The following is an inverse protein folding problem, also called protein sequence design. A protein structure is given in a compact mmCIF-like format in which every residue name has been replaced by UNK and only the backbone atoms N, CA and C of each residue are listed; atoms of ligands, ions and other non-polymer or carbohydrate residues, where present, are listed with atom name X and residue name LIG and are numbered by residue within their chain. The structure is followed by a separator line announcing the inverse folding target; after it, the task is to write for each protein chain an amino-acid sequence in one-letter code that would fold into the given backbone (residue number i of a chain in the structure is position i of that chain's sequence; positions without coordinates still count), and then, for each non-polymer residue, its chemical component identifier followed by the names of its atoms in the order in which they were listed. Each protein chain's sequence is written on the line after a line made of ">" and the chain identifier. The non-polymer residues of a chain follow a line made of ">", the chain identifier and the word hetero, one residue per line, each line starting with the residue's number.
data_IF_541876418351
#
_entry.id   IF_541876418351
#
_cell.length_a   1.000
_cell.length_b   1.000
_cell.length_c   1.000
_cell.angle_alpha   90.00
_cell.angle_beta   90.00
_cell.angle_gamma   90.00
#
_symmetry.space_group_name_H-M   'P 1'
#
loop_
_entity.id
_entity.type
_entity.pdbx_description
1 polymer ?
#
# COMPACT_ATOMS: atom_id res chain seq x y z
N UNK A 1 18.31 -7.01 3.24
CA UNK A 1 17.72 -6.11 4.59
C UNK A 1 18.09 -6.57 5.55
N UNK A 2 18.20 -5.80 6.80
CA UNK A 2 18.61 -6.06 8.10
C UNK A 2 16.69 -6.99 8.37
N UNK A 3 17.31 -7.81 8.93
CA UNK A 3 15.27 -8.44 9.92
C UNK A 3 15.15 -8.29 10.84
N UNK A 4 14.45 -7.73 11.50
CA UNK A 4 13.80 -7.42 13.06
C UNK A 4 12.40 -8.25 13.29
N UNK A 5 12.59 -8.66 14.48
CA UNK A 5 11.50 -9.67 15.03
C UNK A 5 9.77 -8.58 15.35
N UNK A 6 9.22 -9.20 15.11
CA UNK A 6 8.08 -8.52 15.73
C UNK A 6 7.54 -9.52 16.77
N UNK A 7 7.43 -8.98 17.89
CA UNK A 7 6.31 -9.98 18.40
C UNK A 7 4.63 -8.89 19.15
N UNK A 8 4.27 -10.11 18.80
CA UNK A 8 2.65 -9.72 18.80
C UNK A 8 1.82 -10.90 19.68
N UNK A 9 0.67 -10.25 19.92
CA UNK A 9 -0.45 -11.33 20.73
C UNK A 9 -1.42 -11.17 19.75
N UNK A 10 -1.82 -12.30 18.82
CA UNK A 10 -2.90 -12.38 18.26
C UNK A 10 -4.28 -13.63 19.04
N UNK A 11 -5.52 -13.18 18.10
CA UNK A 11 -6.26 -14.73 18.73
C UNK A 11 -6.06 -15.82 18.01
N UNK A 12 -6.52 -16.83 18.80
CA UNK A 12 -6.31 -18.06 18.51
C UNK A 12 -6.45 -18.68 17.55
N UNK A 13 -7.79 -18.43 17.06
CA UNK A 13 -8.58 -19.07 15.88
C UNK A 13 -7.73 -18.40 14.58
N UNK A 14 -7.19 -17.15 14.69
CA UNK A 14 -6.93 -16.42 13.81
C UNK A 14 -5.29 -16.85 13.23
N UNK A 15 -4.25 -17.27 14.64
CA UNK A 15 -3.36 -17.65 14.62
C UNK A 15 -3.58 -19.24 13.76
N UNK A 16 -4.51 -20.11 14.05
CA UNK A 16 -5.01 -21.86 13.57
C UNK A 16 -5.20 -21.42 12.01
N UNK A 17 -6.32 -20.50 11.81
CA UNK A 17 -6.20 -19.60 10.32
C UNK A 17 -5.35 -19.69 9.43
N UNK A 18 -4.51 -18.77 9.88
CA UNK A 18 -3.11 -18.67 9.55
C UNK A 18 -2.43 -19.94 8.92
N UNK A 19 -2.19 -20.92 9.96
CA UNK A 19 -1.05 -21.67 10.21
C UNK A 19 -1.89 -23.16 9.28
N UNK A 20 -3.41 -22.93 8.84
CA UNK A 20 -3.37 -23.76 7.94
C UNK A 20 -3.66 -23.75 6.86
N UNK A 21 -3.84 -22.54 6.24
CA UNK A 21 -3.66 -21.69 4.82
C UNK A 21 -2.18 -22.13 4.41
N UNK A 22 -1.27 -21.63 5.23
CA UNK A 22 0.36 -21.76 5.09
C UNK A 22 0.30 -23.22 5.09
N UNK A 23 0.18 -24.03 5.83
CA UNK A 23 0.70 -25.38 5.77
C UNK A 23 0.02 -26.09 4.26
N UNK A 24 -1.89 -25.72 3.76
CA UNK A 24 -2.10 -26.46 2.81
C UNK A 24 -1.28 -25.44 1.41
N UNK A 25 -0.88 -24.43 1.45
CA UNK A 25 0.20 -23.56 -0.02
C UNK A 25 1.45 -23.86 0.16
N UNK A 26 1.86 -24.21 1.06
CA UNK A 26 3.24 -24.54 1.16
C UNK A 26 4.07 -23.37 1.55
N UNK A 27 3.73 -22.44 2.31
CA UNK A 27 3.99 -21.16 2.37
C UNK A 27 4.32 -20.94 3.87
N UNK A 28 5.95 -19.57 3.69
CA UNK A 28 6.35 -19.67 5.47
C UNK A 28 5.29 -18.59 6.01
N UNK A 29 5.34 -18.62 7.07
CA UNK A 29 4.08 -18.09 8.02
C UNK A 29 4.80 -16.44 8.29
N UNK A 30 5.87 -16.55 8.23
CA UNK A 30 6.46 -15.32 8.69
C UNK A 30 6.67 -14.48 7.51
N UNK A 31 6.51 -15.17 5.63
CA UNK A 31 6.40 -14.78 4.62
C UNK A 31 4.83 -14.13 4.30
N UNK A 32 4.24 -14.74 4.43
CA UNK A 32 2.82 -14.38 4.53
C UNK A 32 2.29 -13.32 5.48
N UNK A 33 2.69 -13.50 6.73
CA UNK A 33 2.51 -12.39 7.81
C UNK A 33 3.18 -10.81 7.09
N UNK A 34 4.19 -10.95 6.93
CA UNK A 34 4.87 -9.81 6.18
C UNK A 34 4.32 -9.16 4.99
N UNK A 35 3.91 -10.08 3.93
CA UNK A 35 3.06 -9.72 3.07
C UNK A 35 1.92 -9.33 3.19
N UNK A 36 1.20 -10.06 3.96
CA UNK A 36 0.00 -9.16 3.95
C UNK A 36 -0.06 -7.89 5.57
N UNK A 37 1.09 -7.35 6.16
CA UNK A 37 1.59 -6.40 6.73
C UNK A 37 1.77 -5.21 5.78
N UNK A 38 2.45 -5.26 4.37
CA UNK A 38 3.01 -4.67 3.22
C UNK A 38 1.54 -4.32 2.68
N UNK A 39 0.67 -5.13 2.17
CA UNK A 39 -0.58 -4.84 1.46
C UNK A 39 -1.44 -4.15 2.38
N UNK A 40 -1.47 -4.20 3.54
CA UNK A 40 -2.66 -3.58 4.66
C UNK A 40 -1.69 -2.05 4.56
N UNK A 41 -0.59 -1.71 4.72
CA UNK A 41 0.34 -0.25 4.70
C UNK A 41 -0.22 0.62 3.41
N UNK A 42 0.10 -0.38 2.59
CA UNK A 42 -0.10 0.45 1.21
C UNK A 42 -1.27 0.80 0.89
N UNK A 43 -2.44 0.14 1.18
CA UNK A 43 -3.99 0.25 1.30
C UNK A 43 -3.85 1.76 1.94
N UNK A 44 -3.22 2.14 3.16
CA UNK A 44 -3.56 3.25 3.84
C UNK A 44 -3.40 4.30 3.35
N UNK A 45 -1.79 3.97 2.22
CA UNK A 45 -1.62 4.96 1.94
C UNK A 45 -1.94 5.75 0.97
N UNK A 46 -2.79 4.88 0.10
CA UNK A 46 -3.31 4.78 -0.72
C UNK A 46 -4.60 5.82 -0.76
N UNK A 47 -4.88 5.38 0.56
CA UNK A 47 -6.39 6.30 0.93
C UNK A 47 -5.77 7.60 1.29
N UNK A 48 -5.32 7.90 2.11
CA UNK A 48 -4.33 9.14 2.35
C UNK A 48 -4.22 10.10 1.02
N UNK A 49 -3.38 9.55 0.33
CA UNK A 49 -3.52 9.77 -0.93
C UNK A 49 -4.38 10.53 -2.02
N UNK A 50 -5.28 9.54 -1.85
CA UNK A 50 -6.84 10.04 -2.05
C UNK A 50 -7.43 10.83 -1.73
N UNK A 51 -7.25 11.47 -0.30
CA UNK A 51 -7.60 12.16 0.51
C UNK A 51 -7.15 13.61 -0.28
N UNK A 52 -5.87 13.41 0.06
CA UNK A 52 -4.90 14.60 -0.92
C UNK A 52 -5.26 14.98 -2.20
N UNK A 53 -5.59 13.68 -3.03
CA UNK A 53 -5.91 14.31 -4.47
C UNK A 53 -7.41 15.14 -4.64
N UNK A 54 -8.41 14.62 -3.68
CA UNK A 54 -9.14 15.67 -3.23
C UNK A 54 -9.52 16.47 -3.09
N UNK A 55 -8.39 17.43 -2.47
CA UNK A 55 -8.25 18.64 -2.00
C UNK A 55 -7.34 19.72 -3.04
N UNK A 56 -6.55 18.68 -4.22
CA UNK A 56 -5.84 19.27 -4.46
C UNK A 56 -6.13 20.39 -5.08
N UNK A 57 -5.36 21.81 -5.53
CA UNK A 57 -6.09 23.28 -5.92
C UNK A 57 -6.19 22.68 -7.53
N UNK A 58 -6.96 23.05 -8.20
CA UNK A 58 -6.87 23.24 -9.46
C UNK A 58 -6.11 24.29 -10.03
N UNK A 59 -5.51 24.00 -10.76
CA UNK A 59 -4.97 25.18 -12.20
C UNK A 59 -5.25 24.96 -13.53
N UNK A 60 -5.77 26.36 -14.03
CA UNK A 60 -6.23 26.52 -15.65
C UNK A 60 -4.86 25.58 -16.22
N UNK A 61 -5.82 24.85 -17.47
CA UNK A 61 -4.93 24.10 -18.39
C UNK A 61 -4.07 24.79 -19.23
N UNK A 62 -4.12 26.57 -19.30
CA UNK A 62 -3.40 26.95 -20.07
C UNK A 62 -2.10 27.36 -19.46
N UNK A 63 -1.98 27.21 -17.94
CA UNK A 63 -1.09 27.68 -16.87
C UNK A 63 -0.23 26.44 -16.94
N UNK A 64 -0.47 25.70 -17.44
CA UNK A 64 -0.12 23.79 -17.25
C UNK A 64 1.33 24.15 -18.56
N UNK A 65 0.17 24.39 -19.47
CA UNK A 65 0.79 24.59 -20.89
C UNK A 65 1.55 25.46 -21.44
N UNK A 66 1.40 26.21 -20.42
CA UNK A 66 2.52 27.37 -20.24
C UNK A 66 3.80 27.13 -19.88
N UNK A 67 3.82 26.34 -18.24
CA UNK A 67 5.03 26.05 -17.63
C UNK A 67 5.12 25.02 -18.04
N UNK A 68 4.99 24.01 -18.85
CA UNK A 68 6.32 22.86 -19.37
C UNK A 68 6.06 23.61 -20.84
N UNK A 69 6.39 24.50 -21.04
CA UNK A 69 7.13 25.34 -22.54
C UNK A 69 6.60 24.71 -23.24
N UNK A 70 5.43 23.69 -23.53
CA UNK A 70 4.69 22.77 -24.86
C UNK A 70 3.96 23.70 -25.60
N UNK A 71 4.87 24.58 -26.55
CA UNK A 71 4.24 25.17 -27.43
C UNK A 71 3.59 25.02 -28.54
N UNK A 72 2.90 23.59 -28.68
CA UNK A 72 2.31 23.01 -29.67
C UNK A 72 1.13 23.49 -30.35
N UNK A 73 0.93 23.78 -31.26
CA UNK A 73 -0.56 24.10 -32.01
C UNK A 73 -0.88 22.50 -31.91
N UNK A 74 -2.25 22.79 -30.94
CA UNK A 74 -3.50 21.11 -31.26
C UNK A 74 -3.49 21.20 -32.64
#
# INVERSE_FOLDING_TARGET
>A
MPQIQLATRIDSEVKKAVETLCESRGLKMNRFIEDALIDKLEELEDIEDLTRIRFEPTRPLADVIKSLKLNGKI
#
